data_IF_583081692338
#
_entry.id   IF_583081692338
#
_cell.length_a   1.000
_cell.length_b   1.000
_cell.length_c   1.000
_cell.angle_alpha   90.00
_cell.angle_beta   90.00
_cell.angle_gamma   90.00
#
_symmetry.space_group_name_H-M   'P 1'
#
loop_
_entity.id
_entity.type
_entity.pdbx_description
1 polymer ?
#
# COMPACT_ATOMS: atom_id res chain seq x y z
N UNK A 1 4.28 12.47 -9.97
CA UNK A 1 4.92 11.14 -8.58
C UNK A 1 5.89 11.69 -7.19
N UNK A 2 5.42 11.18 -6.34
CA UNK A 2 6.32 11.53 -4.87
C UNK A 2 7.62 10.93 -4.71
N UNK A 3 7.38 9.66 -4.74
CA UNK A 3 8.22 8.99 -3.99
C UNK A 3 9.16 7.65 -6.25
N UNK A 4 9.82 8.01 -5.96
CA UNK A 4 10.99 7.66 -7.46
C UNK A 4 12.02 6.76 -7.25
N UNK A 5 12.04 5.76 -5.97
CA UNK A 5 13.32 4.85 -5.86
C UNK A 5 12.79 3.14 -6.67
N UNK A 6 13.83 3.05 -6.95
CA UNK A 6 13.55 1.39 -7.83
C UNK A 6 12.65 0.28 -6.68
N UNK A 7 12.61 0.68 -5.34
CA UNK A 7 11.76 -0.10 -4.25
C UNK A 7 10.51 0.64 -4.12
N UNK A 8 9.96 1.98 -4.71
CA UNK A 8 8.61 1.89 -4.95
C UNK A 8 7.80 1.35 -5.54
N UNK A 9 7.87 -0.14 -5.45
CA UNK A 9 6.75 -0.72 -6.50
C UNK A 9 5.87 -1.37 -5.98
N UNK A 10 5.32 -0.46 -5.10
CA UNK A 10 4.32 -0.84 -4.26
C UNK A 10 2.77 0.32 -4.58
N UNK A 11 1.67 -0.14 -5.02
CA UNK A 11 0.08 0.40 -4.89
C UNK A 11 -0.33 0.04 -4.10
N UNK A 12 -0.59 0.91 -3.13
CA UNK A 12 -2.02 0.49 -2.31
C UNK A 12 -3.62 1.18 -2.65
N UNK A 13 -4.44 -0.13 -2.40
CA UNK A 13 -5.65 0.12 -2.43
C UNK A 13 -6.07 0.84 -1.16
N UNK A 14 -7.00 2.17 -1.72
CA UNK A 14 -7.63 2.73 -0.80
C UNK A 14 -8.71 2.66 -0.85
N UNK A 15 -9.13 2.91 0.93
CA UNK A 15 -10.86 1.97 1.23
C UNK A 15 -11.51 2.56 1.09
N UNK A 16 -11.39 4.06 0.90
CA UNK A 16 -12.66 5.18 0.51
C UNK A 16 -13.10 5.22 -0.80
N UNK A 17 -12.59 4.38 -1.95
CA UNK A 17 -13.12 4.27 -3.39
C UNK A 17 -12.17 3.51 -4.45
N UNK A 18 -11.21 2.26 -3.41
CA UNK A 18 -10.74 1.08 -4.07
C UNK A 18 -10.22 1.34 -5.10
N UNK A 19 -9.27 2.31 -5.28
CA UNK A 19 -8.50 2.60 -6.41
C UNK A 19 -7.11 2.77 -6.02
N UNK A 20 -6.36 2.43 -6.96
CA UNK A 20 -4.73 2.08 -6.49
C UNK A 20 -3.85 3.17 -6.57
N UNK A 21 -3.30 3.77 -5.72
CA UNK A 21 -2.19 4.90 -5.69
C UNK A 21 -1.12 4.58 -5.02
N UNK A 22 0.23 5.04 -5.66
CA UNK A 22 1.65 4.42 -5.11
C UNK A 22 1.74 4.97 -3.94
N UNK A 23 0.89 6.32 -3.39
CA UNK A 23 1.13 6.89 -2.10
C UNK A 23 -0.57 7.55 -1.59
N UNK A 24 0.10 7.97 -0.42
CA UNK A 24 -1.18 8.95 0.00
C UNK A 24 -1.31 10.82 -0.18
N UNK A 25 -0.29 11.01 -0.93
CA UNK A 25 0.19 12.45 -1.97
C UNK A 25 -0.93 11.89 -3.29
N UNK A 26 -0.11 11.20 -3.67
CA UNK A 26 -0.91 10.36 -5.02
C UNK A 26 -2.30 11.06 -4.86
N UNK A 27 -2.85 9.97 -4.03
CA UNK A 27 -4.16 10.09 -4.00
C UNK A 27 -5.16 11.24 -3.51
N UNK A 28 -4.41 12.29 -2.23
CA UNK A 28 -4.90 13.48 -2.36
C UNK A 28 -4.85 13.98 -3.23
N UNK A 29 -4.09 14.42 -4.03
CA UNK A 29 -3.76 14.94 -5.33
C UNK A 29 -5.02 14.92 -6.73
N UNK A 30 -5.42 13.63 -6.48
CA UNK A 30 -6.46 13.14 -7.78
C UNK A 30 -8.03 12.40 -7.07
N UNK A 31 -8.08 12.45 -5.90
CA UNK A 31 -9.40 11.59 -5.59
C UNK A 31 -10.47 12.70 -5.07
N UNK A 32 -9.79 13.92 -5.00
CA UNK A 32 -11.11 15.00 -4.72
C UNK A 32 -11.84 14.85 -3.07
N UNK A 33 -11.46 13.62 -2.21
CA UNK A 33 -12.20 13.00 -1.17
C UNK A 33 -10.90 12.89 -0.22
N UNK A 34 -11.20 12.89 1.05
CA UNK A 34 -10.38 12.30 2.33
C UNK A 34 -9.75 10.80 2.58
N UNK A 35 -8.97 10.61 2.58
CA UNK A 35 -8.67 8.93 2.76
C UNK A 35 -9.43 8.47 4.43
N UNK A 36 -9.62 6.80 3.90
CA UNK A 36 -9.93 5.97 5.12
C UNK A 36 -9.32 5.40 5.04
N UNK A 37 -8.95 4.86 6.20
CA UNK A 37 -8.21 4.00 6.94
C UNK A 37 -8.42 2.27 6.70
N UNK A 38 -7.90 1.54 6.57
CA UNK A 38 -8.27 -0.22 6.44
C UNK A 38 -8.82 -0.39 8.07
N UNK A 39 -9.40 -1.00 8.93
CA UNK A 39 -9.49 -0.94 9.98
C UNK A 39 -8.84 -2.68 10.08
N UNK A 40 -8.46 -2.43 11.69
CA UNK A 40 -7.60 -4.37 11.89
C UNK A 40 -8.40 -5.78 11.54
N UNK A 41 -9.65 -5.31 11.27
CA UNK A 41 -10.68 -6.32 11.55
C UNK A 41 -10.35 -6.80 9.67
N UNK A 42 -10.32 -5.84 8.86
CA UNK A 42 -9.96 -6.01 7.38
C UNK A 42 -8.71 -6.07 6.81
N UNK A 43 -7.83 -6.04 7.78
CA UNK A 43 -5.95 -6.57 7.15
C UNK A 43 -5.78 -7.92 6.16
N UNK A 44 -6.75 -9.16 5.92
CA UNK A 44 -6.77 -10.09 5.38
C UNK A 44 -7.52 -9.89 3.75
N UNK A 45 -7.95 -8.06 3.34
CA UNK A 45 -7.93 -7.99 2.28
C UNK A 45 -7.02 -7.35 1.64
N UNK A 46 -7.32 -8.12 0.32
CA UNK A 46 -6.48 -7.90 -0.94
C UNK A 46 -6.10 -6.10 -1.37
N UNK A 47 -5.49 -5.67 -0.97
CA UNK A 47 -5.40 -3.97 -0.90
C UNK A 47 -3.95 -3.58 -1.42
N UNK A 48 -2.91 -4.36 -1.54
CA UNK A 48 -1.94 -4.08 -1.90
C UNK A 48 -0.69 -4.62 -3.20
N UNK A 49 -0.82 -3.75 -4.53
CA UNK A 49 -0.25 -4.52 -5.66
C UNK A 49 1.06 -4.25 -6.02
N UNK A 50 2.19 -5.57 -6.29
CA UNK A 50 3.35 -5.65 -6.27
C UNK A 50 3.48 -5.05 -7.64
N UNK A 51 4.23 -4.14 -8.19
CA UNK A 51 3.93 -3.51 -9.25
C UNK A 51 5.74 -4.31 -10.28
N UNK A 52 6.30 -5.13 -9.52
CA UNK A 52 7.24 -5.66 -10.20
C UNK A 52 6.50 -7.23 -10.88
N UNK A 53 6.05 -7.60 -10.28
CA UNK A 53 5.24 -9.08 -10.83
C UNK A 53 3.47 -9.10 -10.93
N UNK A 54 2.94 -7.50 -10.63
CA UNK A 54 1.32 -7.47 -10.09
C UNK A 54 0.33 -8.40 -9.19
N UNK A 55 1.51 -9.23 -8.43
CA UNK A 55 0.28 -10.04 -7.49
C UNK A 55 0.35 -9.03 -6.15
N UNK A 56 -1.31 -9.24 -5.87
CA UNK A 56 -1.77 -8.76 -4.84
C UNK A 56 -1.65 -9.39 -3.87
N UNK A 57 -1.37 -8.45 -2.58
CA UNK A 57 -1.07 -9.26 -1.05
C UNK A 57 -1.76 -8.65 -0.34
N UNK A 58 -2.52 -9.65 1.06
CA UNK A 58 -3.19 -8.65 1.61
C UNK A 58 -2.61 -7.73 2.16
N UNK A 59 -2.99 -6.81 3.83
CA UNK A 59 -2.27 -6.21 4.56
C UNK A 59 -1.67 -6.60 5.11
N UNK A 60 -2.23 -7.66 5.66
CA UNK A 60 -1.67 -8.16 6.45
C UNK A 60 -0.13 -9.13 6.30
N UNK A 61 0.26 -10.00 5.06
CA UNK A 61 0.82 -10.19 4.25
C UNK A 61 2.04 -9.33 4.12
N UNK A 62 1.76 -8.05 3.72
CA UNK A 62 2.12 -6.97 3.11
C UNK A 62 3.13 -6.13 3.85
N UNK A 63 2.35 -6.35 5.69
CA UNK A 63 3.36 -5.73 6.71
C UNK A 63 4.26 -6.41 7.38
N UNK A 64 4.01 -7.66 7.49
CA UNK A 64 4.93 -8.67 7.53
C UNK A 64 5.84 -9.07 7.02
N UNK A 65 6.03 -8.56 5.43
CA UNK A 65 7.49 -8.98 4.71
C UNK A 65 8.02 -7.74 4.42
N UNK A 66 9.09 -8.00 4.11
CA UNK A 66 10.39 -6.51 3.27
C UNK A 66 10.33 -6.94 1.65
N UNK A 67 9.76 -8.25 1.07
CA UNK A 67 10.17 -8.65 -0.54
C UNK A 67 8.56 -8.84 -1.02
N UNK A 68 8.40 -8.72 -1.96
CA UNK A 68 7.27 -9.42 -2.74
C UNK A 68 7.57 -10.91 -2.35
N UNK A 69 6.65 -11.80 -1.64
CA UNK A 69 6.36 -13.08 -1.40
C UNK A 69 6.19 -13.59 -2.96
N UNK A 70 5.96 -13.36 -3.87
CA UNK A 70 5.97 -14.17 -4.94
C UNK A 70 6.42 -13.83 -6.41
N UNK A 71 7.28 -13.25 -5.76
CA UNK A 71 8.78 -12.32 -7.30
C UNK A 71 10.26 -12.12 -5.93
N UNK A 72 10.09 -11.93 -5.08
CA UNK A 72 11.60 -11.69 -4.24
C UNK A 72 11.83 -10.32 -4.73
N UNK A 73 10.90 -9.15 -5.28
CA UNK A 73 11.42 -8.01 -5.58
C UNK A 73 11.51 -7.28 -4.27
N UNK A 74 12.14 -6.48 -3.84
CA UNK A 74 12.16 -5.77 -2.41
C UNK A 74 11.62 -4.65 -2.42
N UNK A 75 10.69 -4.52 -1.45
CA UNK A 75 9.51 -3.08 -1.33
C UNK A 75 10.71 -2.35 -0.57
N UNK A 76 10.54 -0.82 -0.48
CA UNK A 76 10.49 -0.33 0.39
C UNK A 76 10.09 0.26 1.60
N UNK A 77 11.48 -0.22 2.62
CA UNK A 77 10.52 -0.18 3.86
C UNK A 77 10.52 1.07 4.62
N UNK A 78 11.01 2.25 3.92
CA UNK A 78 10.48 3.46 4.66
C UNK A 78 9.42 3.49 4.83
N UNK A 79 8.91 2.64 3.38
CA UNK A 79 7.10 2.78 3.57
C UNK A 79 6.44 2.81 4.72
N UNK A 80 6.83 2.01 5.76
CA UNK A 80 6.38 1.56 6.80
C UNK A 80 6.39 2.78 7.66
N UNK A 81 6.91 3.98 7.58
CA UNK A 81 6.71 4.96 8.36
C UNK A 81 5.46 5.83 7.87
N UNK A 82 4.66 5.53 6.52
CA UNK A 82 3.33 6.06 6.32
C UNK A 82 2.27 4.79 6.57
N UNK A 83 2.51 3.84 7.01
CA UNK A 83 1.62 2.35 7.21
C UNK A 83 0.35 3.28 8.06
N UNK A 84 0.53 4.00 9.35
CA UNK A 84 -0.70 4.61 10.27
C UNK A 84 -2.04 5.82 8.96
N UNK A 85 -1.26 6.06 7.63
CA UNK A 85 -2.32 6.72 6.92
C UNK A 85 -3.10 5.98 6.28
N UNK A 86 -2.79 4.92 6.31
CA UNK A 86 -3.43 3.70 5.08
C UNK A 86 -4.24 2.60 6.39
N UNK A 87 -3.50 2.32 7.25
CA UNK A 87 -4.13 1.03 7.83
C UNK A 87 -3.94 1.43 9.67
N UNK A 88 -5.05 1.26 10.41
CA UNK A 88 -5.02 0.87 11.61
C UNK A 88 -4.36 0.21 12.00
N UNK A 89 -3.56 0.36 13.76
CA UNK A 89 -2.84 -0.20 13.97
C UNK A 89 -3.17 -0.70 15.26
N UNK A 90 -3.97 -0.57 15.94
CA UNK A 90 -4.71 -1.42 17.05
C UNK A 90 -6.11 -0.97 17.09
#
# INVERSE_FOLDING_TARGET
>A
MHYRTPLDIVAIKFKCCDAYYPCHLCHDSHAGHDTVRWPVAEHDRHAILCGACGSELTIAEYVAVVRCPACDAPFNERCRLHHDLYFETR
#
